data_IF_966549709226
#
_entry.id   IF_966549709226
#
_cell.length_a   1.000
_cell.length_b   1.000
_cell.length_c   1.000
_cell.angle_alpha   90.00
_cell.angle_beta   90.00
_cell.angle_gamma   90.00
#
_symmetry.space_group_name_H-M   'P 1'
#
loop_
_entity.id
_entity.type
_entity.pdbx_description
1 polymer ?
#
# COMPACT_ATOMS: atom_id res chain seq x y z
N UNK A 1 39.88 -7.71 -27.46
CA UNK A 1 38.38 -7.51 -27.54
C UNK A 1 37.77 -7.78 -26.39
N UNK A 2 38.07 -8.97 -25.70
CA UNK A 2 37.64 -9.40 -24.13
C UNK A 2 37.42 -8.66 -23.05
N UNK A 3 38.33 -7.88 -22.56
CA UNK A 3 38.36 -7.46 -21.66
C UNK A 3 36.65 -5.88 -21.62
N UNK A 4 36.94 -5.54 -22.77
CA UNK A 4 36.30 -4.35 -22.70
C UNK A 4 34.45 -4.32 -22.41
N UNK A 5 34.02 -5.23 -22.95
CA UNK A 5 32.43 -5.44 -22.28
C UNK A 5 32.08 -5.95 -20.57
N UNK A 6 33.00 -6.74 -20.15
CA UNK A 6 33.22 -7.12 -18.61
C UNK A 6 33.56 -5.45 -18.29
N UNK A 7 34.16 -4.93 -18.71
CA UNK A 7 34.63 -3.62 -17.48
C UNK A 7 32.86 -2.76 -17.67
N UNK A 8 32.84 -2.82 -18.62
CA UNK A 8 31.37 -1.82 -18.71
C UNK A 8 30.55 -2.47 -17.90
N UNK A 9 30.22 -3.61 -17.71
CA UNK A 9 29.55 -4.88 -16.94
C UNK A 9 29.42 -4.23 -15.07
N UNK A 10 31.07 -4.25 -14.91
CA UNK A 10 31.51 -4.00 -13.94
C UNK A 10 31.20 -2.24 -13.15
N UNK A 11 31.15 -1.58 -14.28
CA UNK A 11 31.20 -0.33 -14.41
C UNK A 11 29.62 -0.21 -14.08
N UNK A 12 29.02 -0.77 -14.73
CA UNK A 12 27.53 -0.63 -14.85
C UNK A 12 26.89 -0.77 -12.83
N UNK A 13 27.58 -1.78 -12.50
CA UNK A 13 27.07 -2.49 -11.25
C UNK A 13 27.62 -1.35 -10.35
N UNK A 14 28.82 -1.38 -10.28
CA UNK A 14 29.21 0.15 -9.41
C UNK A 14 28.34 1.75 -9.27
N UNK A 15 27.79 1.76 -10.71
CA UNK A 15 26.69 2.85 -10.61
C UNK A 15 25.53 2.50 -10.15
N UNK A 16 24.91 1.34 -10.03
CA UNK A 16 23.87 0.68 -9.55
C UNK A 16 24.26 0.65 -7.71
N UNK A 17 25.46 0.12 -7.27
CA UNK A 17 25.48 0.33 -5.88
C UNK A 17 25.37 1.36 -4.94
N UNK A 18 26.04 2.54 -6.00
CA UNK A 18 26.19 4.30 -5.66
C UNK A 18 24.55 4.57 -5.87
N UNK A 19 24.02 4.57 -7.10
CA UNK A 19 22.64 4.83 -6.92
C UNK A 19 21.07 4.56 -6.14
N UNK A 20 21.27 3.02 -5.79
CA UNK A 20 20.47 2.31 -5.58
C UNK A 20 21.06 1.76 -4.04
N UNK A 21 21.90 1.81 -3.74
CA UNK A 21 22.52 0.99 -2.40
C UNK A 21 21.94 -0.82 -3.01
N UNK A 22 22.07 -1.37 -3.52
CA UNK A 22 22.69 -2.45 -4.12
C UNK A 22 24.28 -3.08 -3.69
N UNK A 23 24.23 -3.84 -2.84
CA UNK A 23 25.93 -4.35 -3.20
C UNK A 23 26.27 -5.06 -4.47
N UNK A 24 27.46 -4.52 -4.94
CA UNK A 24 27.88 -5.12 -5.91
C UNK A 24 28.44 -6.46 -5.99
N UNK A 25 28.45 -7.23 -4.83
CA UNK A 25 28.76 -8.30 -4.44
C UNK A 25 27.49 -9.13 -4.04
N UNK A 26 26.88 -9.10 -3.81
CA UNK A 26 25.04 -9.51 -4.31
C UNK A 26 24.49 -9.58 -5.55
N UNK A 27 24.84 -8.82 -6.32
CA UNK A 27 24.41 -8.87 -7.63
C UNK A 27 25.26 -9.53 -8.67
N UNK A 28 26.53 -9.57 -8.21
CA UNK A 28 27.64 -11.04 -8.73
C UNK A 28 27.34 -11.69 -8.58
N UNK A 29 26.88 -12.52 -7.49
CA UNK A 29 26.36 -13.56 -7.13
C UNK A 29 25.23 -14.48 -7.78
N UNK A 30 24.01 -13.48 -7.54
CA UNK A 30 22.73 -13.75 -8.30
C UNK A 30 23.24 -14.01 -9.80
N UNK A 31 24.32 -12.81 -10.44
CA UNK A 31 24.06 -13.29 -11.62
C UNK A 31 24.87 -15.22 -11.88
N UNK A 32 26.05 -15.11 -11.24
CA UNK A 32 26.93 -16.60 -11.19
C UNK A 32 25.65 -17.52 -11.05
N UNK A 33 24.69 -17.64 -9.82
CA UNK A 33 24.11 -18.55 -9.61
C UNK A 33 22.53 -18.70 -11.15
N UNK A 34 21.94 -17.91 -12.00
CA UNK A 34 21.19 -17.69 -12.66
C UNK A 34 22.11 -18.11 -13.64
N UNK A 35 23.50 -17.71 -14.19
CA UNK A 35 24.19 -18.07 -15.07
C UNK A 35 24.59 -19.91 -15.24
N UNK A 36 24.77 -20.17 -14.13
CA UNK A 36 25.05 -21.56 -13.32
C UNK A 36 23.50 -22.45 -13.86
N UNK A 37 22.07 -21.78 -13.51
CA UNK A 37 21.17 -22.55 -13.89
C UNK A 37 20.89 -22.47 -15.47
N UNK A 38 21.24 -21.19 -16.18
CA UNK A 38 21.04 -21.82 -17.28
C UNK A 38 22.03 -22.39 -18.85
N UNK A 39 23.42 -22.19 -17.75
CA UNK A 39 24.28 -23.86 -18.10
C UNK A 39 23.29 -24.76 -17.63
N UNK A 40 23.04 -25.53 -16.86
CA UNK A 40 22.57 -26.77 -16.48
C UNK A 40 21.11 -26.88 -17.39
N UNK A 41 20.51 -26.05 -17.57
CA UNK A 41 19.19 -26.56 -18.87
C UNK A 41 19.90 -26.11 -19.60
N UNK A 42 20.83 -26.04 -20.59
CA UNK A 42 21.01 -25.89 -21.92
C UNK A 42 22.26 -27.00 -21.98
N UNK A 43 22.97 -27.84 -21.09
CA UNK A 43 23.34 -28.62 -21.50
C UNK A 43 24.04 -30.00 -20.68
N UNK A 44 22.61 -30.17 -19.53
CA UNK A 44 22.09 -31.11 -18.72
C UNK A 44 22.21 -30.63 -17.16
N UNK A 45 21.74 -31.82 -16.61
CA UNK A 45 21.82 -31.68 -14.94
C UNK A 45 23.36 -32.14 -14.82
N UNK A 46 24.13 -31.78 -14.91
CA UNK A 46 25.54 -31.86 -14.55
C UNK A 46 25.64 -30.96 -12.84
N UNK A 47 25.89 -31.89 -12.08
CA UNK A 47 25.61 -31.12 -10.77
C UNK A 47 27.56 -30.34 -10.26
N UNK A 48 28.17 -30.79 -11.26
CA UNK A 48 29.73 -30.76 -10.61
C UNK A 48 30.35 -29.20 -11.70
N UNK A 49 29.45 -28.36 -12.07
CA UNK A 49 29.32 -27.07 -12.72
C UNK A 49 29.44 -25.79 -11.97
N UNK A 50 30.52 -24.82 -11.82
CA UNK A 50 30.57 -23.22 -11.54
C UNK A 50 30.77 -22.52 -12.41
N UNK A 51 30.40 -21.48 -11.74
CA UNK A 51 30.60 -20.12 -12.80
C UNK A 51 30.78 -19.34 -11.87
N UNK A 52 31.61 -18.80 -12.68
CA UNK A 52 32.61 -17.83 -11.56
C UNK A 52 32.67 -16.18 -12.28
N UNK A 53 32.60 -14.90 -11.84
CA UNK A 53 32.99 -13.62 -12.72
C UNK A 53 34.06 -13.34 -11.88
N UNK A 54 35.15 -12.76 -12.77
CA UNK A 54 36.41 -11.51 -11.99
C UNK A 54 35.73 -10.87 -11.93
N UNK A 55 35.59 -10.44 -10.34
CA UNK A 55 36.02 -9.46 -9.83
C UNK A 55 36.28 -8.14 -10.40
N UNK A 56 37.51 -8.23 -10.97
CA UNK A 56 38.22 -6.54 -11.61
C UNK A 56 38.19 -6.91 -13.02
N UNK A 57 37.99 -7.96 -13.93
CA UNK A 57 37.78 -7.95 -15.02
C UNK A 57 36.63 -7.73 -15.75
N UNK A 58 35.47 -8.77 -15.04
CA UNK A 58 34.29 -8.91 -15.66
C UNK A 58 33.87 -9.85 -16.40
N UNK A 59 35.30 -10.64 -16.71
CA UNK A 59 35.25 -12.02 -17.53
C UNK A 59 34.04 -13.07 -16.62
N UNK A 60 33.52 -13.68 -17.31
CA UNK A 60 32.81 -14.84 -17.00
C UNK A 60 33.35 -16.38 -17.75
N UNK A 61 33.88 -16.80 -16.47
CA UNK A 61 34.20 -18.22 -16.43
C UNK A 61 33.21 -19.38 -16.12
N UNK A 62 33.41 -21.12 -16.81
CA UNK A 62 32.92 -21.91 -16.58
C UNK A 62 33.51 -23.07 -16.14
N UNK A 63 33.50 -23.67 -14.78
CA UNK A 63 34.45 -24.24 -14.97
C UNK A 63 33.74 -25.96 -14.29
N UNK A 64 33.63 -27.21 -14.94
CA UNK A 64 33.60 -28.41 -14.90
C UNK A 64 34.84 -28.73 -12.94
N UNK A 65 33.70 -29.05 -12.28
CA UNK A 65 34.00 -29.83 -10.90
C UNK A 65 34.83 -31.36 -11.69
N UNK A 66 35.68 -31.74 -11.53
CA UNK A 66 36.05 -33.03 -11.35
C UNK A 66 37.18 -33.97 -10.78
N UNK A 67 36.53 -35.11 -9.99
CA UNK A 67 36.97 -35.54 -9.03
C UNK A 67 38.32 -36.66 -9.23
N UNK A 68 39.79 -36.34 -8.96
CA UNK A 68 40.56 -37.17 -10.03
C UNK A 68 40.61 -38.56 -8.68
N UNK A 69 40.79 -39.50 -10.35
CA UNK A 69 40.75 -40.94 -9.61
C UNK A 69 41.96 -41.55 -10.44
N UNK A 70 42.09 -43.07 -10.01
CA UNK A 70 42.80 -43.84 -10.65
C UNK A 70 41.79 -44.58 -11.87
N UNK A 71 41.11 -45.22 -11.83
CA UNK A 71 40.36 -45.59 -12.70
C UNK A 71 38.64 -44.83 -13.05
N UNK A 72 38.24 -44.12 -13.98
CA UNK A 72 37.55 -43.42 -14.38
C UNK A 72 36.35 -44.20 -14.54
N UNK A 73 35.33 -44.07 -13.97
CA UNK A 73 33.49 -44.97 -14.27
C UNK A 73 32.81 -43.89 -14.50
N UNK A 74 32.83 -42.77 -14.51
CA UNK A 74 32.06 -41.52 -14.83
C UNK A 74 32.70 -40.67 -15.36
N UNK A 75 33.17 -40.44 -16.68
CA UNK A 75 33.61 -39.30 -17.32
C UNK A 75 32.97 -37.50 -17.12
N UNK A 76 31.86 -37.55 -16.58
CA UNK A 76 31.59 -36.55 -16.23
C UNK A 76 32.28 -35.82 -14.73
N UNK A 77 32.00 -36.40 -13.64
CA UNK A 77 32.31 -36.26 -12.55
C UNK A 77 33.63 -36.79 -12.28
N UNK A 78 34.49 -37.34 -12.80
CA UNK A 78 35.54 -38.33 -12.60
C UNK A 78 36.59 -37.57 -13.92
N UNK A 79 38.29 -37.62 -13.34
CA UNK A 79 39.08 -37.36 -14.32
C UNK A 79 40.18 -38.15 -13.90
N UNK A 80 41.10 -38.85 -15.22
CA UNK A 80 42.06 -39.59 -14.60
C UNK A 80 43.10 -38.87 -14.02
N UNK A 81 44.22 -39.42 -13.13
CA UNK A 81 45.66 -39.15 -12.75
C UNK A 81 46.48 -38.30 -13.62
N UNK A 82 46.74 -38.74 -14.82
CA UNK A 82 47.28 -38.63 -15.87
C UNK A 82 46.77 -37.17 -16.57
N UNK A 83 45.53 -37.48 -16.85
CA UNK A 83 44.83 -36.09 -18.02
C UNK A 83 44.65 -35.13 -16.58
N UNK A 84 44.63 -34.75 -15.83
CA UNK A 84 44.29 -34.23 -14.07
C UNK A 84 45.77 -33.31 -14.43
N UNK A 85 47.01 -34.05 -14.72
CA UNK A 85 47.85 -33.32 -14.68
C UNK A 85 48.71 -32.58 -15.61
N UNK A 86 47.68 -32.47 -16.80
CA UNK A 86 47.64 -31.66 -17.86
C UNK A 86 47.24 -30.25 -17.26
N UNK A 87 46.37 -30.26 -16.53
CA UNK A 87 45.64 -29.08 -16.11
C UNK A 87 46.78 -28.99 -14.84
N UNK A 88 47.00 -29.26 -13.88
CA UNK A 88 47.80 -29.04 -12.56
C UNK A 88 49.25 -30.30 -12.22
N UNK A 89 50.18 -29.47 -12.62
CA UNK A 89 51.41 -30.37 -12.06
C UNK A 89 51.25 -30.70 -10.61
N UNK A 90 50.55 -30.40 -9.64
CA UNK A 90 51.04 -31.03 -7.78
C UNK A 90 49.58 -31.62 -8.19
N UNK A 91 49.58 -32.56 -8.26
CA UNK A 91 47.75 -33.51 -7.99
C UNK A 91 47.68 -34.65 -7.67
N UNK A 92 46.78 -34.98 -6.77
CA UNK A 92 46.35 -36.36 -5.95
C UNK A 92 45.33 -37.30 -6.06
N UNK A 93 45.41 -38.49 -6.01
CA UNK A 93 43.92 -38.85 -6.62
C UNK A 93 42.95 -38.69 -4.93
N UNK A 94 41.40 -38.31 -5.22
CA UNK A 94 40.89 -37.47 -4.61
C UNK A 94 41.02 -36.32 -4.63
N UNK A 95 41.48 -35.79 -4.99
CA UNK A 95 42.23 -33.78 -4.61
C UNK A 95 40.73 -33.45 -6.30
N UNK A 96 39.94 -32.52 -6.02
CA UNK A 96 38.79 -31.68 -7.00
C UNK A 96 39.71 -31.06 -7.89
N UNK A 97 39.55 -31.09 -9.23
CA UNK A 97 40.18 -30.05 -9.76
C UNK A 97 39.13 -29.21 -10.84
N UNK A 98 39.22 -28.50 -11.02
CA UNK A 98 38.45 -27.34 -11.60
C UNK A 98 39.37 -26.95 -13.48
N UNK A 99 38.37 -27.60 -14.06
CA UNK A 99 39.03 -27.06 -15.65
C UNK A 99 37.36 -26.43 -16.46
N UNK A 100 38.71 -25.50 -17.02
CA UNK A 100 38.01 -24.23 -17.43
C UNK A 100 37.26 -25.06 -18.84
N UNK A 101 35.78 -25.03 -19.14
CA UNK A 101 35.07 -25.44 -20.33
C UNK A 101 34.84 -23.89 -21.19
N UNK A 102 35.62 -24.34 -22.44
CA UNK A 102 35.75 -23.47 -23.43
C UNK A 102 34.29 -23.13 -24.63
N UNK A 103 33.07 -22.52 -23.99
CA UNK A 103 31.82 -22.49 -24.46
C UNK A 103 31.82 -20.97 -24.77
N UNK A 104 32.26 -20.53 -26.25
CA UNK A 104 32.48 -19.10 -26.64
C UNK A 104 30.86 -18.89 -27.16
N UNK A 105 30.01 -19.93 -27.73
CA UNK A 105 28.78 -19.25 -27.68
C UNK A 105 28.19 -18.81 -26.50
N UNK A 106 27.93 -19.64 -25.34
CA UNK A 106 27.40 -19.59 -24.25
C UNK A 106 28.16 -18.42 -23.26
N UNK A 107 29.64 -18.28 -23.44
CA UNK A 107 29.86 -16.96 -23.21
C UNK A 107 29.46 -15.88 -23.27
N UNK A 108 29.17 -15.05 -24.92
CA UNK A 108 28.45 -14.56 -25.37
C UNK A 108 26.76 -14.28 -24.63
N UNK A 109 26.39 -15.13 -24.78
CA UNK A 109 25.01 -15.49 -24.01
C UNK A 109 24.92 -15.05 -22.57
N UNK A 110 26.30 -15.48 -22.17
CA UNK A 110 26.07 -14.94 -20.55
C UNK A 110 26.16 -13.79 -20.20
N UNK A 111 26.70 -12.87 -20.52
CA UNK A 111 27.14 -11.28 -20.43
C UNK A 111 25.50 -10.97 -20.94
N UNK A 112 24.76 -11.28 -22.05
CA UNK A 112 23.93 -10.53 -22.20
C UNK A 112 22.94 -10.85 -20.96
N UNK A 113 22.51 -12.21 -21.20
CA UNK A 113 21.93 -12.98 -19.61
C UNK A 113 22.04 -12.16 -18.71
N UNK A 114 23.25 -12.12 -17.86
CA UNK A 114 23.75 -11.46 -17.08
C UNK A 114 23.33 -10.12 -16.50
N UNK A 115 23.40 -8.90 -18.15
CA UNK A 115 22.91 -7.62 -17.79
C UNK A 115 21.54 -7.30 -17.63
N UNK A 116 20.72 -8.44 -18.22
CA UNK A 116 19.14 -8.93 -18.07
C UNK A 116 18.71 -9.54 -16.26
N UNK A 117 20.03 -10.10 -15.63
CA UNK A 117 19.29 -10.19 -14.58
C UNK A 117 19.74 -9.33 -13.56
N UNK A 118 20.95 -8.74 -13.60
CA UNK A 118 20.40 -7.30 -13.26
C UNK A 118 19.61 -6.46 -13.33
N UNK A 119 19.29 -6.28 -14.36
CA UNK A 119 18.30 -4.87 -14.92
C UNK A 119 17.27 -5.77 -14.13
N UNK A 120 16.40 -6.71 -13.83
CA UNK A 120 15.53 -7.63 -13.16
C UNK A 120 15.60 -7.23 -12.14
N UNK A 121 16.63 -7.37 -11.41
CA UNK A 121 16.95 -7.10 -10.29
C UNK A 121 17.16 -6.23 -9.20
N UNK A 122 17.11 -5.04 -9.90
CA UNK A 122 17.26 -3.50 -10.02
C UNK A 122 15.54 -2.97 -9.75
N UNK A 123 14.72 -3.56 -11.07
CA UNK A 123 13.97 -3.27 -10.90
C UNK A 123 12.80 -4.40 -9.56
N UNK A 124 13.53 -4.88 -9.30
CA UNK A 124 12.91 -5.93 -8.44
C UNK A 124 13.02 -4.86 -6.37
N UNK A 125 14.26 -4.44 -6.58
CA UNK A 125 14.42 -4.31 -5.81
C UNK A 125 13.88 -2.51 -5.50
N UNK A 126 13.56 -1.51 -6.19
CA UNK A 126 13.17 -0.51 -6.57
C UNK A 126 11.23 -0.78 -6.42
N UNK A 127 10.90 -1.63 -6.93
CA UNK A 127 9.64 -2.13 -6.68
C UNK A 127 9.44 -2.53 -4.81
N UNK A 128 10.45 -2.87 -4.32
CA UNK A 128 10.61 -3.55 -2.64
C UNK A 128 10.75 -2.12 -2.23
N UNK A 129 11.25 -1.22 -2.54
CA UNK A 129 11.49 -0.17 -1.62
C UNK A 129 10.70 1.01 -1.66
N UNK A 130 9.66 0.84 -3.08
CA UNK A 130 8.62 2.01 -3.30
C UNK A 130 7.02 0.96 -2.04
N UNK A 131 7.21 -0.29 -2.00
CA UNK A 131 6.24 -0.76 -1.59
C UNK A 131 6.72 -0.72 0.03
N UNK A 132 7.92 -0.46 0.42
CA UNK A 132 8.06 -0.45 1.97
C UNK A 132 7.82 0.84 2.70
N UNK A 133 8.20 1.82 1.46
CA UNK A 133 8.35 3.55 1.65
C UNK A 133 6.75 3.19 1.65
N UNK A 134 5.64 3.19 1.03
CA UNK A 134 4.06 3.60 1.01
C UNK A 134 3.55 2.57 2.39
N UNK A 135 3.86 1.41 2.20
CA UNK A 135 3.42 0.58 3.35
C UNK A 135 3.30 0.73 5.09
N UNK A 136 4.14 1.56 5.30
CA UNK A 136 4.14 2.75 6.57
C UNK A 136 3.17 3.27 6.19
N UNK A 137 2.45 4.07 4.75
CA UNK A 137 2.07 5.23 5.03
C UNK A 137 0.53 5.10 4.81
N UNK A 138 -0.06 3.30 5.00
CA UNK A 138 -0.75 2.74 4.74
C UNK A 138 -2.19 3.67 5.79
N UNK A 139 -3.41 3.42 5.54
CA UNK A 139 -4.28 4.07 6.44
C UNK A 139 -3.65 5.50 6.88
N UNK A 140 -3.18 5.86 6.30
CA UNK A 140 -3.41 7.83 6.83
C UNK A 140 -2.82 8.84 5.09
N UNK A 141 -2.59 10.12 5.96
CA UNK A 141 -2.82 10.45 4.81
C UNK A 141 -1.64 11.05 3.53
N UNK A 142 -1.51 10.88 2.86
CA UNK A 142 -0.06 12.11 1.81
C UNK A 142 -0.90 12.81 1.31
N UNK A 143 0.16 13.85 0.76
CA UNK A 143 0.32 15.23 -0.09
C UNK A 143 0.77 14.72 -1.27
N UNK A 144 0.45 14.86 -2.06
CA UNK A 144 0.87 14.80 -3.84
C UNK A 144 0.28 15.96 -4.54
N UNK A 145 1.16 15.85 -5.70
CA UNK A 145 0.81 17.36 -6.78
C UNK A 145 0.10 16.40 -7.91
N UNK A 146 -1.22 17.19 -8.52
CA UNK A 146 -1.25 16.68 -9.48
C UNK A 146 -1.16 16.90 -11.05
N UNK A 147 -0.37 15.52 -11.44
CA UNK A 147 0.71 15.80 -12.86
C UNK A 147 -0.53 15.77 -13.93
N UNK A 148 -1.59 15.05 -14.28
CA UNK A 148 -2.23 14.52 -15.42
C UNK A 148 -3.82 14.42 -14.86
N UNK A 149 -4.93 14.97 -15.54
CA UNK A 149 -5.84 14.22 -16.19
C UNK A 149 -6.18 13.12 -16.96
N UNK A 150 -6.49 12.17 -17.33
CA UNK A 150 -6.52 11.13 -18.58
C UNK A 150 -8.48 11.76 -18.82
N UNK A 151 -8.74 11.34 -20.42
CA UNK A 151 -9.90 11.29 -20.63
C UNK A 151 -11.16 10.27 -20.13
N UNK A 152 -10.94 9.21 -19.06
CA UNK A 152 -11.57 8.89 -18.31
C UNK A 152 -11.76 9.53 -16.96
N UNK A 153 -11.45 10.59 -16.84
CA UNK A 153 -11.24 11.58 -15.45
C UNK A 153 -10.18 10.93 -14.36
N UNK A 154 -9.29 9.59 -14.54
CA UNK A 154 -8.65 9.25 -13.53
C UNK A 154 -7.71 10.57 -13.60
N UNK A 155 -7.18 10.72 -12.78
CA UNK A 155 -6.35 11.89 -12.05
C UNK A 155 -4.79 11.16 -11.80
N UNK A 156 -3.70 11.36 -11.77
CA UNK A 156 -2.58 11.13 -11.68
C UNK A 156 -1.94 11.91 -10.70
N UNK A 157 -1.31 11.52 -9.95
CA UNK A 157 -0.62 12.45 -8.34
C UNK A 157 0.11 11.82 -8.39
N UNK A 158 1.61 12.60 -8.38
CA UNK A 158 2.77 12.14 -7.80
C UNK A 158 3.11 12.36 -6.27
N UNK A 159 3.99 11.14 -5.47
CA UNK A 159 3.98 11.90 -4.29
C UNK A 159 6.15 11.10 -4.18
N UNK A 160 6.67 12.31 -4.09
CA UNK A 160 8.11 11.69 -4.21
C UNK A 160 8.71 10.75 -5.47
N UNK A 161 8.15 11.71 -6.33
CA UNK A 161 8.63 10.51 -7.75
C UNK A 161 7.71 9.19 -8.34
N UNK A 162 6.85 8.45 -7.43
CA UNK A 162 5.39 7.75 -7.35
C UNK A 162 4.85 8.66 -8.00
N UNK A 163 3.96 7.72 -9.27
CA UNK A 163 2.69 8.47 -9.23
C UNK A 163 1.87 7.28 -9.08
N UNK A 164 0.67 7.43 -8.27
CA UNK A 164 -0.35 6.87 -8.19
C UNK A 164 -1.47 7.68 -9.05
N UNK A 165 -2.73 6.33 -9.24
CA UNK A 165 -3.81 6.85 -9.60
C UNK A 165 -5.10 7.04 -8.78
N UNK A 166 -5.92 8.44 -8.85
CA UNK A 166 -7.11 8.53 -8.22
C UNK A 166 -8.05 7.83 -9.24
N UNK A 167 -8.73 7.30 -9.28
CA UNK A 167 -10.20 6.70 -10.11
C UNK A 167 -11.69 7.54 -9.83
N UNK A 168 -11.73 7.97 -10.98
CA UNK A 168 -13.13 8.57 -10.63
C UNK A 168 -14.07 8.22 -9.50
N UNK A 169 -14.15 6.44 -9.55
CA UNK A 169 -14.55 5.69 -7.96
C UNK A 169 -14.25 6.64 -6.93
N UNK A 170 -13.06 6.78 -6.56
CA UNK A 170 -12.70 7.21 -5.48
C UNK A 170 -12.47 8.46 -5.13
N UNK A 171 -12.67 9.51 -5.79
CA UNK A 171 -12.74 11.30 -6.12
C UNK A 171 -14.06 11.56 -5.42
N UNK A 172 -14.00 12.59 -4.62
CA UNK A 172 -15.49 13.42 -4.09
C UNK A 172 -15.95 13.81 -5.07
N UNK A 173 -17.10 14.04 -5.14
CA UNK A 173 -18.06 15.40 -6.51
C UNK A 173 -18.29 15.70 -6.15
N UNK A 174 -17.49 16.54 -4.96
CA UNK A 174 -17.27 18.21 -4.34
C UNK A 174 -16.39 18.97 -5.30
N UNK A 175 -15.16 17.78 -5.04
CA UNK A 175 -13.55 18.41 -5.57
C UNK A 175 -13.50 18.70 -7.13
N UNK A 176 -12.78 19.72 -6.97
CA UNK A 176 -12.14 20.10 -8.25
C UNK A 176 -10.93 20.04 -8.21
N UNK A 177 -10.43 19.12 -9.22
CA UNK A 177 -8.85 18.95 -9.84
C UNK A 177 -7.98 19.54 -10.78
N UNK A 178 -7.09 20.09 -10.50
CA UNK A 178 -5.96 21.08 -11.72
C UNK A 178 -4.68 20.91 -11.53
N UNK A 179 -4.72 20.45 -12.67
CA UNK A 179 -3.16 19.81 -13.04
C UNK A 179 -2.10 21.08 -11.76
N UNK A 180 -1.15 20.32 -11.42
CA UNK A 180 -0.49 21.60 -10.72
C UNK A 180 -0.84 21.52 -9.15
N UNK A 181 -1.93 21.53 -8.87
CA UNK A 181 -2.32 21.80 -7.53
C UNK A 181 -2.28 20.63 -6.56
N UNK A 182 -2.01 21.03 -5.38
CA UNK A 182 -1.25 19.87 -4.09
C UNK A 182 -2.87 19.31 -3.50
N UNK A 183 -2.68 17.95 -3.52
CA UNK A 183 -3.71 17.49 -2.79
C UNK A 183 -3.73 16.12 -1.43
N UNK A 184 -4.53 16.46 -0.61
CA UNK A 184 -4.43 15.81 0.16
C UNK A 184 -5.17 14.19 0.04
N UNK A 185 -4.47 12.64 -0.09
CA UNK A 185 -5.27 11.73 -0.20
C UNK A 185 -5.03 10.89 1.11
N UNK A 186 -6.07 9.66 1.29
CA UNK A 186 -6.03 8.77 1.76
C UNK A 186 -5.28 7.52 1.20
N UNK A 187 -4.11 6.83 1.77
CA UNK A 187 -3.71 5.68 1.07
C UNK A 187 -4.67 4.85 1.88
N UNK A 188 -5.73 3.92 1.34
CA UNK A 188 -6.32 3.15 1.64
C UNK A 188 -5.88 1.51 1.51
N UNK A 189 -4.95 1.55 0.70
CA UNK A 189 -4.22 -0.41 0.40
C UNK A 189 -3.06 0.06 -0.28
N UNK A 190 -1.94 -0.82 0.30
CA UNK A 190 -0.67 -1.26 -0.83
C UNK A 190 -0.63 -2.36 -0.99
N UNK A 191 -0.87 -3.06 -2.54
CA UNK A 191 -0.54 -3.96 -2.94
C UNK A 191 0.79 -4.83 -3.67
N UNK A 192 0.97 -5.61 -3.49
CA UNK A 192 2.44 -5.83 -4.35
C UNK A 192 1.62 -6.46 -6.08
N UNK A 193 2.49 -6.28 -6.82
CA UNK A 193 1.81 -6.95 -8.16
C UNK A 193 3.22 -7.23 -8.73
N UNK A 194 3.01 -8.13 -9.90
CA UNK A 194 3.97 -8.09 -10.83
C UNK A 194 5.20 -7.19 -11.62
N UNK A 195 4.45 -6.09 -11.51
CA UNK A 195 5.02 -5.20 -12.60
C UNK A 195 5.29 -3.81 -11.43
N UNK A 196 4.70 -2.86 -10.59
CA UNK A 196 4.73 -2.07 -9.78
C UNK A 196 3.97 -2.15 -8.55
N UNK A 197 4.06 -1.75 -7.29
CA UNK A 197 2.72 -1.51 -5.82
C UNK A 197 2.06 -0.84 -6.69
N UNK A 198 0.83 -1.32 -6.44
CA UNK A 198 -0.37 -0.06 -6.41
C UNK A 198 -0.77 0.45 -5.36
N UNK A 199 -0.68 1.83 -5.14
CA UNK A 199 -1.15 2.40 -3.83
C UNK A 199 -2.64 3.07 -4.74
N UNK A 200 -3.60 2.12 -3.77
CA UNK A 200 -4.77 2.71 -3.59
C UNK A 200 -4.86 4.14 -2.81
N UNK A 201 -5.39 5.17 -3.53
CA UNK A 201 -5.49 6.50 -2.93
C UNK A 201 -7.11 6.16 -3.21
N UNK A 202 -7.42 7.29 -2.19
CA UNK A 202 -9.02 8.19 -2.02
C UNK A 202 -9.30 9.17 -1.49
N UNK A 203 -10.03 9.77 -1.90
CA UNK A 203 -10.78 11.14 -1.34
C UNK A 203 -11.95 10.73 -0.75
N UNK A 204 -12.71 10.05 -1.67
CA UNK A 204 -14.25 9.38 -0.76
C UNK A 204 -13.82 8.72 0.58
N UNK A 205 -12.74 7.63 0.76
CA UNK A 205 -12.92 6.65 1.84
C UNK A 205 -12.87 7.51 3.37
N UNK A 206 -13.94 7.00 4.00
CA UNK A 206 -14.03 7.01 5.56
C UNK A 206 -12.86 7.66 6.41
N UNK A 207 -12.11 6.82 5.59
CA UNK A 207 -10.64 6.77 6.90
C UNK A 207 -10.05 8.61 6.53
N UNK A 208 -10.10 8.83 5.19
CA UNK A 208 -9.74 10.46 4.96
C UNK A 208 -10.51 11.55 5.98
N UNK A 209 -11.28 11.42 6.26
CA UNK A 209 -12.43 12.18 7.43
C UNK A 209 -11.98 12.02 8.34
N UNK A 210 -11.51 11.22 8.78
CA UNK A 210 -10.99 10.39 10.42
C UNK A 210 -9.51 11.16 10.50
N UNK A 211 -8.49 10.77 9.47
CA UNK A 211 -7.24 11.49 9.42
C UNK A 211 -7.04 13.23 9.76
N UNK A 212 -8.07 13.15 8.49
CA UNK A 212 -7.97 14.92 8.85
C UNK A 212 -8.18 15.59 10.33
N UNK A 213 -9.57 14.60 11.44
CA UNK A 213 -9.69 14.84 12.75
C UNK A 213 -8.41 14.75 13.85
N UNK A 214 -7.68 13.56 13.14
CA UNK A 214 -6.46 13.73 13.84
C UNK A 214 -5.24 14.32 13.38
N UNK A 215 -5.29 14.96 12.53
CA UNK A 215 -4.57 16.52 12.34
C UNK A 215 -4.84 17.34 12.89
N UNK A 216 -6.26 17.50 13.05
CA UNK A 216 -5.93 19.21 12.91
C UNK A 216 -6.85 19.77 14.75
N UNK A 217 -7.02 18.29 15.37
CA UNK A 217 -7.86 18.10 16.93
C UNK A 217 -6.21 17.49 17.61
N UNK A 218 -5.76 18.13 17.97
CA UNK A 218 -4.34 17.58 19.23
C UNK A 218 -5.27 16.56 20.42
N UNK A 219 -6.49 16.85 20.83
CA UNK A 219 -6.93 16.13 21.73
C UNK A 219 -7.08 14.90 21.22
N UNK A 220 -7.73 14.22 20.14
CA UNK A 220 -7.38 13.17 18.97
C UNK A 220 -6.65 12.89 19.35
N UNK A 221 -5.31 13.52 18.49
CA UNK A 221 -3.77 13.16 18.26
C UNK A 221 -3.21 12.58 19.05
N UNK A 222 -3.43 13.10 20.69
CA UNK A 222 -3.17 12.66 22.06
C UNK A 222 -3.96 11.37 22.91
N UNK A 223 -5.31 11.00 21.96
CA UNK A 223 -5.98 10.47 22.70
C UNK A 223 -6.86 10.17 23.87
N UNK A 224 -7.07 11.86 23.96
CA UNK A 224 -7.89 12.30 24.84
C UNK A 224 -9.22 12.16 24.61
N UNK A 225 -9.18 12.22 23.03
CA UNK A 225 -10.89 12.05 22.35
C UNK A 225 -10.82 10.82 21.61
N UNK A 226 -11.55 9.75 21.47
CA UNK A 226 -11.30 8.75 20.31
C UNK A 226 -12.71 9.06 19.90
N UNK A 227 -12.33 8.70 18.29
CA UNK A 227 -13.39 8.53 17.13
C UNK A 227 -13.90 7.22 17.57
N UNK A 228 -14.91 6.86 17.44
CA UNK A 228 -15.66 5.79 17.72
C UNK A 228 -16.27 5.35 16.28
N UNK A 229 -16.80 6.05 15.82
CA UNK A 229 -17.66 6.04 14.26
C UNK A 229 -17.44 6.91 13.24
N UNK A 230 -17.17 6.62 12.31
CA UNK A 230 -17.71 7.79 10.69
C UNK A 230 -18.42 7.13 9.68
N UNK A 231 -19.51 7.73 9.62
CA UNK A 231 -20.66 7.61 8.57
C UNK A 231 -20.22 9.29 7.59
N UNK A 232 -20.30 8.67 6.03
CA UNK A 232 -19.70 9.62 5.25
C UNK A 232 -20.36 9.48 3.96
N UNK A 233 -20.85 10.94 3.04
CA UNK A 233 -21.28 10.29 1.98
C UNK A 233 -20.50 11.61 1.48
N UNK A 234 -19.31 11.48 0.85
CA UNK A 234 -18.28 12.36 0.45
C UNK A 234 -18.97 13.25 -0.95
N UNK A 235 -18.37 14.71 -0.53
CA UNK A 235 -18.57 15.50 -1.13
C UNK A 235 -19.90 16.03 -0.87
N UNK A 236 -20.90 15.71 0.19
CA UNK A 236 -22.35 16.29 0.86
C UNK A 236 -22.06 16.85 1.93
N UNK A 237 -22.22 15.03 3.03
CA UNK A 237 -22.03 15.31 4.20
C UNK A 237 -21.99 14.19 4.86
N UNK A 238 -21.33 14.05 6.53
CA UNK A 238 -20.28 13.28 7.11
C UNK A 238 -21.10 13.59 8.61
N UNK A 239 -20.59 12.32 9.02
CA UNK A 239 -21.39 12.23 10.74
C UNK A 239 -20.26 12.15 11.49
N UNK A 240 -19.67 12.21 12.63
CA UNK A 240 -18.65 11.54 13.77
C UNK A 240 -18.63 11.55 14.55
N UNK A 241 -19.26 10.38 15.32
CA UNK A 241 -18.92 10.01 16.69
C UNK A 241 -17.78 10.30 17.47
N UNK A 242 -17.65 11.33 18.32
CA UNK A 242 -16.17 11.46 19.31
C UNK A 242 -16.75 10.88 21.01
N UNK A 243 -15.97 10.52 21.45
CA UNK A 243 -15.70 9.67 22.89
C UNK A 243 -14.87 10.24 23.45
N UNK A 244 -15.11 10.73 24.90
CA UNK A 244 -14.03 10.69 25.97
C UNK A 244 -14.18 10.16 27.03
N UNK A 245 -13.10 9.54 28.04
CA UNK A 245 -13.49 8.60 29.15
C UNK A 245 -13.85 9.76 30.12
N UNK A 246 -12.85 11.12 30.35
CA UNK A 246 -12.72 12.30 30.89
C UNK A 246 -13.88 12.65 30.34
N UNK A 247 -15.15 13.03 32.15
CA UNK A 247 -15.69 13.81 31.71
C UNK A 247 -15.60 15.24 31.96
N UNK A 248 -14.41 15.79 31.95
CA UNK A 248 -14.66 16.86 31.69
C UNK A 248 -13.92 17.55 30.51
N UNK A 249 -13.92 17.01 29.59
CA UNK A 249 -13.71 17.23 28.20
C UNK A 249 -14.74 17.54 27.78
N UNK A 250 -14.96 18.78 27.21
CA UNK A 250 -16.12 19.15 26.25
C UNK A 250 -15.72 18.54 24.54
N UNK A 251 -15.97 17.02 24.27
CA UNK A 251 -15.70 16.41 23.22
C UNK A 251 -16.10 17.28 21.93
N UNK A 252 -17.12 17.59 21.63
CA UNK A 252 -17.81 18.64 20.93
C UNK A 252 -17.48 19.89 20.59
N UNK A 253 -16.87 20.59 21.84
CA UNK A 253 -16.10 21.78 22.04
C UNK A 253 -14.66 21.97 21.64
N UNK A 254 -14.15 20.51 21.69
CA UNK A 254 -12.78 20.96 21.30
C UNK A 254 -12.43 20.32 19.88
N UNK A 255 -13.67 19.60 19.48
CA UNK A 255 -13.49 19.61 17.98
C UNK A 255 -13.68 20.68 16.75
N UNK A 256 -15.12 21.26 17.59
CA UNK A 256 -14.91 22.50 16.60
C UNK A 256 -14.26 23.38 16.87
N UNK A 257 -13.62 23.73 17.77
CA UNK A 257 -12.15 25.09 18.21
C UNK A 257 -12.97 25.97 18.25
N UNK A 258 -11.58 27.15 18.69
CA UNK A 258 -12.28 28.15 19.06
C UNK A 258 -12.89 28.88 17.72
N UNK A 259 -14.40 29.59 17.96
CA UNK A 259 -15.15 30.22 16.58
C UNK A 259 -15.17 28.67 15.30
N UNK A 260 -14.86 28.00 15.77
CA UNK A 260 -15.36 27.20 14.81
C UNK A 260 -13.91 26.90 13.64
N UNK A 261 -12.77 27.22 14.15
CA UNK A 261 -11.89 26.96 13.19
C UNK A 261 -11.35 25.84 12.75
N UNK A 262 -10.98 24.87 14.07
CA UNK A 262 -10.80 23.50 13.43
C UNK A 262 -11.29 22.45 12.99
N UNK A 263 -12.65 22.90 12.43
CA UNK A 263 -13.77 22.24 12.09
C UNK A 263 -14.20 22.81 10.69
N UNK A 264 -13.86 24.09 10.79
CA UNK A 264 -13.75 24.99 9.35
C UNK A 264 -12.78 24.16 8.25
N UNK A 265 -11.50 24.11 9.14
CA UNK A 265 -10.04 23.77 8.13
C UNK A 265 -10.47 22.15 7.55
N UNK A 266 -11.41 21.70 8.03
CA UNK A 266 -11.41 20.29 7.62
C UNK A 266 -12.66 20.57 6.49
N UNK A 267 -13.67 20.98 6.85
CA UNK A 267 -14.63 21.46 6.02
C UNK A 267 -14.01 22.12 4.83
N UNK A 268 -13.38 22.77 4.44
CA UNK A 268 -12.71 23.76 3.65
C UNK A 268 -11.56 22.74 2.70
N UNK A 269 -10.83 21.64 3.11
CA UNK A 269 -10.00 20.80 2.63
C UNK A 269 -11.05 19.41 2.01
N UNK A 270 -12.25 19.72 2.61
CA UNK A 270 -13.56 18.66 2.20
C UNK A 270 -14.04 19.16 0.66
N UNK A 271 -14.22 20.55 0.34
CA UNK A 271 -14.16 21.31 -1.02
C UNK A 271 -16.17 21.53 0.00
N UNK A 272 -16.22 21.98 1.28
CA UNK A 272 -17.74 22.49 1.57
C UNK A 272 -18.45 21.37 2.28
N UNK A 273 -17.52 20.12 2.20
CA UNK A 273 -18.69 18.85 2.80
C UNK A 273 -18.88 19.02 4.32
N UNK A 274 -20.53 19.02 4.75
CA UNK A 274 -21.25 19.24 5.79
C UNK A 274 -20.57 17.96 6.98
N UNK A 275 -19.75 18.45 7.93
CA UNK A 275 -19.56 17.51 8.94
C UNK A 275 -20.39 17.37 10.58
N UNK A 276 -21.55 16.28 10.73
CA UNK A 276 -22.10 16.83 11.94
C UNK A 276 -20.86 16.24 13.28
N UNK A 277 -20.64 16.64 14.35
CA UNK A 277 -20.11 15.80 15.32
C UNK A 277 -21.05 15.91 16.52
N UNK A 278 -20.82 14.34 16.86
CA UNK A 278 -21.67 13.39 17.60
C UNK A 278 -21.22 12.60 18.80
N UNK A 279 -21.88 13.43 19.89
CA UNK A 279 -21.05 12.78 20.93
C UNK A 279 -21.61 10.94 21.25
N UNK A 280 -20.88 10.52 21.75
CA UNK A 280 -21.23 8.88 21.25
C UNK A 280 -21.78 8.36 23.02
N UNK A 281 -22.87 8.08 23.02
CA UNK A 281 -23.29 7.58 23.96
C UNK A 281 -23.31 5.61 24.35
N UNK A 282 -23.33 5.24 25.61
CA UNK A 282 -22.57 3.75 25.64
C UNK A 282 -24.46 3.06 25.74
N UNK A 283 -25.14 4.16 25.96
CA UNK A 283 -26.75 3.44 25.81
C UNK A 283 -27.10 3.72 23.96
N UNK A 284 -27.42 2.84 23.56
CA UNK A 284 -27.91 2.37 22.26
C UNK A 284 -28.84 3.74 21.85
N UNK A 285 -30.04 3.43 22.65
CA UNK A 285 -30.72 4.46 22.55
C UNK A 285 -30.71 6.00 22.45
N UNK A 286 -30.06 6.11 23.42
CA UNK A 286 -29.42 8.04 23.47
C UNK A 286 -28.29 8.20 22.55
N UNK A 287 -27.58 6.79 22.22
CA UNK A 287 -26.78 7.28 20.82
C UNK A 287 -27.58 7.22 19.25
N UNK A 288 -28.63 6.44 19.12
CA UNK A 288 -29.76 6.74 17.60
C UNK A 288 -30.04 8.17 17.90
N UNK A 289 -31.06 8.38 19.28
CA UNK A 289 -31.29 10.06 19.52
C UNK A 289 -30.07 10.95 18.95
N UNK A 290 -29.13 10.95 19.65
CA UNK A 290 -27.79 11.81 19.23
C UNK A 290 -27.51 11.82 18.02
N UNK A 291 -27.74 10.95 17.05
CA UNK A 291 -27.34 11.14 15.77
C UNK A 291 -27.96 11.44 14.97
N UNK A 292 -29.19 11.35 15.05
CA UNK A 292 -30.21 12.02 14.15
C UNK A 292 -30.26 13.46 14.79
N UNK A 293 -29.52 13.95 15.39
CA UNK A 293 -29.32 15.91 15.20
C UNK A 293 -28.93 16.01 13.74
N UNK A 294 -29.89 17.33 13.66
CA UNK A 294 -30.16 18.28 14.22
C UNK A 294 -31.93 17.39 14.71
N UNK A 295 -32.93 16.94 14.58
CA UNK A 295 -34.05 16.44 14.84
C UNK A 295 -33.83 15.76 16.21
N UNK A 296 -35.75 16.59 16.83
CA UNK A 296 -35.52 16.26 18.00
C UNK A 296 -36.28 15.41 17.94
N UNK A 297 -35.82 13.82 18.80
CA UNK A 297 -36.45 12.40 18.89
C UNK A 297 -37.33 12.64 20.36
N UNK A 298 -38.31 11.93 20.23
CA UNK A 298 -39.03 11.79 21.46
C UNK A 298 -38.89 10.27 22.15
N UNK A 299 -38.54 9.42 21.37
CA UNK A 299 -38.41 8.99 22.06
C UNK A 299 -37.85 7.49 20.93
N UNK A 300 -36.79 6.68 21.61
CA UNK A 300 -35.82 5.23 20.29
C UNK A 300 -36.37 3.94 21.43
N UNK A 301 -36.45 3.20 20.51
CA UNK A 301 -36.63 1.50 21.33
C UNK A 301 -35.82 0.71 20.30
N UNK A 302 -35.05 0.09 20.97
CA UNK A 302 -34.46 -1.14 20.49
C UNK A 302 -35.58 -2.57 19.98
N UNK A 303 -35.65 -2.72 18.91
CA UNK A 303 -36.73 -3.91 18.77
C UNK A 303 -35.74 -5.43 18.91
N UNK A 304 -36.48 -6.26 19.21
CA UNK A 304 -36.11 -7.87 19.92
C UNK A 304 -34.94 -8.28 18.61
N UNK A 305 -34.73 -7.89 17.55
CA UNK A 305 -33.83 -8.37 16.08
C UNK A 305 -32.45 -7.34 16.90
N UNK A 306 -32.65 -7.10 17.94
CA UNK A 306 -31.36 -6.20 18.38
C UNK A 306 -30.55 -5.47 17.37
N UNK A 307 -30.65 -5.17 15.89
CA UNK A 307 -30.07 -4.47 14.95
C UNK A 307 -31.45 -3.56 14.31
N UNK A 308 -32.42 -2.87 14.71
CA UNK A 308 -33.39 -2.46 14.35
C UNK A 308 -34.00 -1.36 15.59
N UNK A 309 -33.53 -0.21 15.08
CA UNK A 309 -33.93 1.00 16.14
C UNK A 309 -34.95 2.23 15.49
N UNK A 310 -35.84 1.75 16.32
CA UNK A 310 -37.60 2.34 16.14
C UNK A 310 -37.23 3.86 16.80
N UNK A 311 -37.48 4.70 15.92
CA UNK A 311 -37.36 6.54 16.57
C UNK A 311 -38.96 6.87 16.34
N UNK A 312 -39.45 7.47 17.49
CA UNK A 312 -40.35 8.46 17.14
C UNK A 312 -40.60 9.44 17.40
N UNK A 313 -40.63 10.37 16.44
CA UNK A 313 -40.46 12.36 16.26
C UNK A 313 -42.27 12.51 16.27
N UNK A 314 -42.03 14.13 16.54
CA UNK A 314 -42.82 14.63 16.26
C UNK A 314 -43.12 14.85 14.46
N UNK A 315 -44.76 14.87 14.18
CA UNK A 315 -44.68 15.72 12.53
C UNK A 315 -43.58 16.53 12.00
N UNK A 316 -43.54 17.74 12.65
CA UNK A 316 -42.63 18.54 12.66
C UNK A 316 -41.25 18.25 12.24
N UNK A 317 -40.91 17.23 13.22
CA UNK A 317 -39.41 16.30 12.74
C UNK A 317 -38.95 15.82 11.70
N UNK A 318 -40.05 15.10 11.60
CA UNK A 318 -39.99 13.95 10.34
C UNK A 318 -39.35 14.45 9.51
N UNK A 319 -39.35 15.44 8.80
CA UNK A 319 -38.36 16.21 7.34
C UNK A 319 -37.04 16.20 7.91
N UNK A 320 -36.76 16.36 9.21
CA UNK A 320 -35.21 16.96 9.62
C UNK A 320 -34.83 15.39 9.76
N UNK A 321 -35.47 14.21 10.84
CA UNK A 321 -35.04 13.16 10.92
C UNK A 321 -34.67 12.24 9.86
N UNK A 322 -35.49 12.59 8.24
CA UNK A 322 -35.29 11.58 7.46
C UNK A 322 -34.42 12.15 6.44
N UNK A 323 -34.25 13.88 6.81
CA UNK A 323 -33.34 14.52 5.83
C UNK A 323 -33.54 14.37 4.08
N UNK A 324 -32.59 15.35 3.82
CA UNK A 324 -32.70 15.51 1.80
C UNK A 324 -32.47 13.97 1.35
N UNK A 325 -33.59 13.61 0.74
CA UNK A 325 -33.12 12.14 0.29
C UNK A 325 -32.87 10.93 1.16
N UNK A 326 -33.41 11.32 2.24
CA UNK A 326 -32.89 10.11 3.31
C UNK A 326 -31.76 10.12 4.46
N UNK A 327 -30.58 11.09 3.51
CA UNK A 327 -29.41 11.83 3.88
C UNK A 327 -29.08 11.36 5.71
N UNK A 328 -30.11 11.80 6.16
CA UNK A 328 -29.82 11.92 7.75
C UNK A 328 -29.78 10.37 8.20
N UNK A 329 -31.11 9.59 7.98
CA UNK A 329 -31.36 8.22 8.00
C UNK A 329 -30.27 7.72 8.27
N UNK A 330 -29.49 7.66 6.66
CA UNK A 330 -28.65 6.52 5.90
C UNK A 330 -27.53 6.94 6.51
N UNK A 331 -26.96 8.19 6.96
CA UNK A 331 -25.65 8.29 7.67
C UNK A 331 -25.91 7.83 9.32
N UNK A 332 -27.06 8.21 10.13
CA UNK A 332 -27.17 7.52 11.29
C UNK A 332 -27.05 6.36 11.36
N UNK A 333 -27.90 5.45 10.67
CA UNK A 333 -27.83 3.89 10.05
C UNK A 333 -26.29 3.63 9.97
N UNK A 334 -25.61 4.01 9.47
CA UNK A 334 -24.25 3.57 9.39
C UNK A 334 -23.64 3.92 10.19
N UNK A 335 -23.37 5.26 11.33
CA UNK A 335 -22.58 5.90 11.90
C UNK A 335 -23.01 4.70 13.63
N UNK A 336 -24.64 4.46 13.52
CA UNK A 336 -25.12 3.74 14.64
C UNK A 336 -23.93 1.94 14.28
N UNK A 337 -24.39 1.53 13.19
CA UNK A 337 -24.01 -0.10 12.54
C UNK A 337 -25.84 -0.63 12.72
N UNK A 338 -26.79 0.10 12.87
CA UNK A 338 -28.77 -0.19 13.34
C UNK A 338 -29.13 0.21 11.98
N UNK A 339 -30.35 -0.18 11.81
CA UNK A 339 -31.40 -0.09 11.36
C UNK A 339 -32.35 1.18 12.22
N UNK A 340 -32.74 2.12 11.16
CA UNK A 340 -33.26 3.31 11.73
C UNK A 340 -34.78 3.79 11.22
N UNK A 341 -36.25 2.88 11.71
CA UNK A 341 -37.20 3.03 11.38
C UNK A 341 -38.00 4.17 11.91
N UNK A 342 -37.77 5.44 10.94
CA UNK A 342 -38.77 6.54 12.12
C UNK A 342 -39.79 6.62 11.76
N UNK A 343 -40.89 6.62 12.85
CA UNK A 343 -42.69 6.64 12.56
C UNK A 343 -42.74 8.40 13.38
N UNK A 344 -43.73 8.75 13.09
CA UNK A 344 -44.40 10.09 13.74
C UNK A 344 -45.35 9.41 14.39
N UNK A 345 -45.35 10.05 16.22
CA UNK A 345 -46.51 10.03 17.11
C UNK A 345 -47.36 9.77 16.81
N UNK A 346 -48.16 9.04 16.68
CA UNK A 346 -49.71 9.21 16.73
C UNK A 346 -50.42 10.08 17.64
N UNK A 347 -50.97 10.63 16.86
CA UNK A 347 -51.63 11.49 17.93
C UNK A 347 -53.40 11.03 18.35
N UNK A 348 -52.80 10.53 19.50
CA UNK A 348 -54.01 10.41 19.78
C UNK A 348 -55.20 11.42 19.96
N UNK A 349 -56.10 11.84 19.03
CA UNK A 349 -57.55 12.61 18.97
C UNK A 349 -58.16 12.05 20.26
N UNK A 350 -58.19 12.61 21.58
CA UNK A 350 -58.79 12.76 22.63
C UNK A 350 -60.25 12.90 22.02
N UNK A 351 -60.85 12.38 21.49
CA UNK A 351 -62.48 12.54 21.48
C UNK A 351 -63.14 12.94 22.94
N UNK A 352 -63.45 14.37 23.11
CA UNK A 352 -64.10 14.65 24.11
C UNK A 352 -65.56 14.19 23.39
N UNK A 353 -66.21 13.76 23.40
CA UNK A 353 -67.89 13.59 23.53
C UNK A 353 -68.31 14.08 24.57
#
# INVERSE_FOLDING_TARGET
MRSKDGKKFLAALEELEKSKGLSQESLLETVEQALLAAYKKHFGEEENVQVEINRTTGEIKVYELKTIVDDVYDAALEISLEDAKEYKKRVKIGDEIKIEVNCEEFRRNAIQNGKQIVIQKVREAERTGIYDKFKVREKDIIIGIIRRIDDRKSIFIEFDGTEAVLPISEQSPSDVYRVGDRIKVYVAEVEKTSKFPKIVISRKNEGLLRKLFELEIPEISEGLIEIKSVAREAGSRAKIAVYSEDKNIDTIGACIGQKGLRIRNIVDELNGEKIDIVEWKESREEFVSAVLSPAKVNSVEILEDDTTARVIVDPSQLSLAIGKNGQNARLAAKLTGMRVDIKVKETTEENND
#
